data_IF_732450155246
#
_entry.id   IF_732450155246
#
_cell.length_a   1.000
_cell.length_b   1.000
_cell.length_c   1.000
_cell.angle_alpha   90.00
_cell.angle_beta   90.00
_cell.angle_gamma   90.00
#
_symmetry.space_group_name_H-M   'P 1'
#
loop_
_entity.id
_entity.type
_entity.pdbx_description
1 polymer ?
#
# COMPACT_ATOMS: atom_id res chain seq x y z
N UNK A 1 -20.16 -11.22 -5.06
CA UNK A 1 -21.18 -9.55 -4.95
C UNK A 1 -21.29 -9.75 -3.47
N UNK A 2 -21.00 -8.51 -2.59
CA UNK A 2 -21.47 -8.75 -1.11
C UNK A 2 -23.01 -7.76 -0.92
N UNK A 3 -24.15 -8.14 -0.41
CA UNK A 3 -24.94 -7.95 -0.34
C UNK A 3 -25.41 -6.81 1.00
N UNK A 4 -24.25 -7.04 2.17
CA UNK A 4 -24.14 -5.93 2.81
C UNK A 4 -22.99 -6.05 3.31
N UNK A 5 -22.01 -4.97 3.64
CA UNK A 5 -20.79 -4.87 3.94
C UNK A 5 -20.84 -4.43 5.20
N UNK A 6 -19.61 -4.41 6.06
CA UNK A 6 -19.47 -4.24 7.59
C UNK A 6 -19.37 -2.72 7.01
N UNK A 7 -19.65 -1.96 8.22
CA UNK A 7 -19.67 -0.46 8.80
C UNK A 7 -18.03 -0.32 9.12
N UNK A 8 -16.86 0.04 8.30
CA UNK A 8 -15.61 0.72 8.94
C UNK A 8 -15.66 1.63 9.08
N UNK A 9 -15.64 2.02 10.36
CA UNK A 9 -15.05 3.55 10.96
C UNK A 9 -14.18 3.85 10.51
N UNK A 10 -13.66 4.75 9.85
CA UNK A 10 -12.40 5.21 9.58
C UNK A 10 -11.90 6.74 9.80
N UNK A 11 -11.38 7.05 11.49
CA UNK A 11 -11.22 8.39 11.80
C UNK A 11 -9.83 9.37 11.21
N UNK A 12 -10.39 9.48 9.57
CA UNK A 12 -9.59 10.20 9.14
C UNK A 12 -9.81 12.04 8.68
N UNK A 13 -8.43 12.49 9.22
CA UNK A 13 -8.46 14.15 9.02
C UNK A 13 -8.16 14.51 7.84
N UNK A 14 -8.26 13.86 7.28
CA UNK A 14 -7.58 14.27 5.40
C UNK A 14 -8.66 14.15 4.65
N UNK A 15 -8.59 15.31 3.57
CA UNK A 15 -9.63 15.29 2.68
C UNK A 15 -9.52 14.30 1.50
N UNK A 16 -8.59 14.08 1.03
CA UNK A 16 -7.77 12.68 0.51
C UNK A 16 -7.11 11.57 0.75
N UNK A 17 -7.04 10.33 0.47
CA UNK A 17 -6.47 9.45 1.35
C UNK A 17 -6.18 8.21 0.19
N UNK A 18 -5.13 8.23 0.23
CA UNK A 18 -4.22 7.13 -0.40
C UNK A 18 -4.39 5.89 0.13
N UNK A 19 -5.03 4.51 -0.49
CA UNK A 19 -4.74 3.33 0.67
C UNK A 19 -3.36 2.58 0.23
N UNK A 20 -2.48 2.05 1.34
CA UNK A 20 -1.53 1.27 0.74
C UNK A 20 -2.03 0.08 1.41
N UNK A 21 -1.84 -1.67 0.93
CA UNK A 21 -1.85 -2.39 1.68
C UNK A 21 -0.67 -3.82 1.19
N UNK A 22 -0.10 -4.03 2.17
CA UNK A 22 1.04 -4.83 2.13
C UNK A 22 1.48 -5.05 3.32
N UNK A 23 2.05 -6.27 3.53
CA UNK A 23 2.93 -6.61 4.48
C UNK A 23 4.45 -5.83 4.55
N UNK A 24 4.62 -5.80 5.72
CA UNK A 24 5.83 -4.67 6.33
C UNK A 24 7.33 -5.72 6.08
N UNK A 25 7.65 -5.54 5.06
CA UNK A 25 8.94 -6.22 4.04
C UNK A 25 9.61 -5.50 2.96
N UNK A 26 10.81 -5.64 2.34
CA UNK A 26 11.77 -5.32 1.86
C UNK A 26 10.67 -5.37 0.49
N UNK A 27 10.39 -6.70 -0.18
CA UNK A 27 10.10 -6.95 -1.80
C UNK A 27 8.62 -5.83 -1.71
N UNK A 28 7.82 -5.43 -0.83
CA UNK A 28 6.51 -4.77 -0.74
C UNK A 28 6.86 -3.16 -0.79
N UNK A 29 8.10 -3.01 -0.67
CA UNK A 29 8.54 -1.36 -0.59
C UNK A 29 8.05 -0.81 0.31
N UNK A 30 7.29 -0.78 1.10
CA UNK A 30 6.52 -0.05 2.00
C UNK A 30 7.48 1.39 2.53
N UNK A 31 8.69 0.98 3.18
CA UNK A 31 9.30 2.18 3.54
C UNK A 31 9.64 3.09 2.88
N UNK A 32 10.02 2.70 1.47
CA UNK A 32 9.78 4.34 0.60
C UNK A 32 8.78 4.50 0.47
N UNK A 33 8.01 3.81 -0.26
CA UNK A 33 6.36 4.20 -0.27
C UNK A 33 6.02 4.81 0.81
N UNK A 34 6.31 5.00 1.99
CA UNK A 34 6.02 5.91 3.53
C UNK A 34 6.76 7.44 2.69
N UNK A 35 7.88 7.27 2.99
CA UNK A 35 8.78 8.06 2.67
C UNK A 35 8.94 8.98 1.52
N UNK A 36 8.45 8.76 0.25
CA UNK A 36 8.49 9.16 -0.85
C UNK A 36 7.00 9.84 -1.17
N UNK A 37 5.70 9.07 -0.46
CA UNK A 37 4.35 9.77 0.39
C UNK A 37 4.51 11.42 0.77
N UNK A 38 5.80 11.03 2.33
CA UNK A 38 5.70 12.01 2.39
C UNK A 38 6.51 13.35 2.25
N UNK A 39 7.54 12.82 0.96
CA UNK A 39 8.08 14.18 0.29
C UNK A 39 7.49 14.70 -0.78
N UNK A 40 6.53 13.94 -1.55
CA UNK A 40 5.90 14.44 -2.37
C UNK A 40 4.45 14.92 -1.62
N UNK A 41 3.83 14.60 -0.80
CA UNK A 41 2.53 15.60 0.12
C UNK A 41 3.11 16.02 1.40
N UNK A 42 4.09 16.26 1.68
CA UNK A 42 4.72 17.74 2.65
C UNK A 42 3.84 18.17 3.24
N UNK A 43 3.24 19.33 2.29
CA UNK A 43 2.66 20.41 2.48
C UNK A 43 0.96 20.41 2.50
N UNK A 44 0.46 19.16 2.13
CA UNK A 44 -0.31 18.72 1.44
C UNK A 44 -1.36 18.50 2.50
N UNK A 45 -2.58 18.71 2.55
CA UNK A 45 -3.87 18.15 3.49
C UNK A 45 -4.23 16.76 3.12
N UNK A 46 -3.14 15.60 3.01
CA UNK A 46 -3.64 14.25 2.37
C UNK A 46 -2.80 13.10 3.52
N UNK A 47 -3.79 12.34 3.55
CA UNK A 47 -3.67 10.87 4.07
C UNK A 47 -3.21 9.82 3.31
N UNK A 48 -2.06 9.51 4.14
CA UNK A 48 -1.99 7.55 3.57
C UNK A 48 -2.23 6.74 4.32
N UNK A 49 -3.28 6.08 4.58
CA UNK A 49 -3.81 4.98 5.23
C UNK A 49 -3.30 3.54 4.94
N UNK A 50 -2.18 3.27 5.58
CA UNK A 50 -1.19 1.90 5.41
C UNK A 50 -2.47 0.76 6.59
N UNK A 51 -2.44 -0.69 5.46
CA UNK A 51 -3.09 -1.87 5.92
C UNK A 51 -2.09 -2.75 6.21
N UNK A 52 -1.34 -2.98 7.09
CA UNK A 52 0.17 -3.55 7.03
C UNK A 52 -0.18 -4.64 8.77
N UNK A 53 0.47 -5.68 8.64
CA UNK A 53 1.56 -6.31 9.94
C UNK A 53 3.15 -6.23 9.75
N UNK A 54 3.78 -7.02 10.44
CA UNK A 54 4.91 -7.39 9.92
C UNK A 54 4.85 -8.53 10.15
N UNK A 55 4.47 -9.34 11.12
CA UNK A 55 4.33 -11.35 10.59
C UNK A 55 2.94 -11.45 11.29
N UNK A 56 2.73 -10.77 12.16
CA UNK A 56 1.20 -11.55 13.20
C UNK A 56 0.22 -10.28 13.43
N UNK A 57 -1.25 -10.87 13.52
CA UNK A 57 -2.20 -10.14 14.22
C UNK A 57 -1.90 -10.40 15.65
N UNK A 58 -1.21 -9.51 16.30
CA UNK A 58 -1.33 -9.57 18.01
C UNK A 58 -0.70 -8.22 17.94
N UNK A 59 -0.82 -8.01 19.90
CA UNK A 59 -0.37 -6.56 19.88
C UNK A 59 0.98 -6.51 19.71
N UNK A 60 1.90 -7.19 20.33
CA UNK A 60 3.50 -6.74 19.94
C UNK A 60 3.95 -6.63 18.66
N UNK A 61 2.86 -7.34 17.83
CA UNK A 61 3.27 -6.76 16.01
C UNK A 61 2.94 -5.42 15.86
N UNK A 62 1.61 -5.39 16.42
CA UNK A 62 1.24 -3.84 16.77
C UNK A 62 1.51 -2.78 17.26
N UNK A 63 2.62 -3.27 17.97
CA UNK A 63 3.34 -1.68 18.65
C UNK A 63 4.64 -2.20 17.83
N UNK A 64 5.64 -2.78 17.58
CA UNK A 64 6.60 -2.76 16.49
C UNK A 64 6.01 -1.93 15.33
N UNK A 65 5.30 -3.12 14.41
CA UNK A 65 4.81 -2.12 12.85
C UNK A 65 4.48 -0.56 13.57
N UNK A 66 3.42 0.29 14.61
CA UNK A 66 3.28 1.62 14.75
C UNK A 66 4.42 2.19 15.32
N UNK A 67 5.37 1.58 15.97
CA UNK A 67 6.81 2.17 16.02
C UNK A 67 8.04 2.13 15.03
N UNK A 68 7.46 1.64 13.90
CA UNK A 68 8.14 1.70 12.68
C UNK A 68 7.84 2.86 11.78
N UNK A 69 6.67 2.62 11.28
CA UNK A 69 5.64 3.67 10.91
C UNK A 69 6.25 5.25 11.83
N UNK A 70 5.78 4.97 13.17
CA UNK A 70 6.00 6.84 13.49
C UNK A 70 7.75 7.32 13.79
N UNK A 71 8.42 6.11 13.57
CA UNK A 71 9.97 6.64 13.38
C UNK A 71 10.17 7.07 12.45
N UNK A 72 9.46 6.36 10.95
CA UNK A 72 10.22 7.01 9.84
C UNK A 72 8.81 9.14 9.34
N UNK A 73 8.15 8.49 9.92
CA UNK A 73 6.96 9.76 10.16
C UNK A 73 7.76 11.49 10.80
N UNK A 74 8.45 10.39 12.07
CA UNK A 74 9.34 11.95 12.84
C UNK A 74 10.38 12.63 11.74
N UNK A 75 10.65 11.86 10.91
CA UNK A 75 11.75 12.19 10.41
C UNK A 75 11.74 13.49 9.44
N UNK A 76 10.03 13.71 9.41
CA UNK A 76 9.68 14.73 8.71
C UNK A 76 8.37 16.34 9.59
N UNK A 77 9.59 15.74 10.88
CA UNK A 77 8.56 16.79 12.05
C UNK A 77 7.21 17.98 11.91
N UNK A 78 7.72 18.77 10.37
CA UNK A 78 7.17 19.87 10.12
C UNK A 78 5.73 19.47 8.79
N UNK A 79 5.67 18.04 8.17
CA UNK A 79 4.53 17.54 7.21
C UNK A 79 3.21 18.05 7.83
N UNK A 80 2.36 18.47 6.55
CA UNK A 80 1.21 18.63 6.85
C UNK A 80 0.27 17.16 6.71
N UNK A 81 0.86 16.44 5.36
CA UNK A 81 0.39 15.06 5.16
C UNK A 81 0.21 14.30 6.40
N UNK A 82 -0.68 13.39 6.38
CA UNK A 82 -1.34 12.47 7.63
C UNK A 82 -0.75 10.75 7.26
N UNK A 83 -0.14 10.09 7.79
CA UNK A 83 0.14 8.79 8.14
C UNK A 83 -1.12 8.24 9.26
N UNK A 84 -1.88 7.32 8.84
CA UNK A 84 -2.80 6.29 9.62
C UNK A 84 -2.41 4.65 9.14
N UNK A 85 -2.33 4.01 10.30
CA UNK A 85 -2.44 2.79 10.27
C UNK A 85 -3.39 2.07 10.63
N UNK A 86 -3.60 1.00 10.13
CA UNK A 86 -4.72 -0.05 10.08
C UNK A 86 -3.87 -1.47 10.23
N UNK A 87 -4.14 -2.06 11.45
CA UNK A 87 -3.33 -3.07 12.15
C UNK A 87 -4.37 -4.39 12.13
N UNK A 88 -3.88 -5.62 11.46
CA UNK A 88 -4.50 -6.72 11.91
C UNK A 88 -4.94 -7.16 10.66
N UNK A 89 -5.58 -8.65 10.61
CA UNK A 89 -6.16 -9.34 9.92
C UNK A 89 -7.62 -8.61 9.74
N UNK A 90 -8.00 -8.72 7.86
CA UNK A 90 -9.41 -8.24 8.04
C UNK A 90 -9.85 -9.55 7.27
N UNK A 91 -11.14 -10.04 7.39
CA UNK A 91 -12.24 -10.39 6.19
C UNK A 91 -12.09 -10.05 5.18
N UNK A 92 -12.59 -10.69 4.07
CA UNK A 92 -12.73 -10.34 2.48
C UNK A 92 -13.78 -9.31 2.18
N UNK A 93 -14.80 -9.46 3.24
CA UNK A 93 -15.67 -8.05 3.53
C UNK A 93 -15.75 -7.19 4.05
N UNK A 94 -14.93 -6.70 4.76
CA UNK A 94 -13.83 -5.89 5.53
C UNK A 94 -12.92 -4.82 4.90
N UNK A 95 -12.08 -6.04 3.80
CA UNK A 95 -11.28 -5.54 2.89
C UNK A 95 -12.41 -4.98 1.68
N UNK A 96 -13.13 -5.64 1.29
CA UNK A 96 -13.92 -4.99 0.56
C UNK A 96 -14.84 -3.91 0.88
N UNK A 97 -15.19 -3.94 2.04
CA UNK A 97 -15.56 -2.20 2.32
C UNK A 97 -14.53 -1.30 2.78
N UNK A 98 -13.13 -1.79 3.00
CA UNK A 98 -12.06 -0.70 2.84
C UNK A 98 -11.88 -0.09 1.71
N UNK A 99 -11.83 -1.45 0.23
CA UNK A 99 -11.39 -0.22 -1.21
C UNK A 99 -12.85 0.58 -1.62
N UNK A 100 -13.99 0.38 -1.36
CA UNK A 100 -15.55 0.91 -1.26
C UNK A 100 -15.63 2.10 -0.67
N UNK A 101 -14.92 2.36 0.50
CA UNK A 101 -15.02 3.34 1.54
C UNK A 101 -15.01 4.45 1.02
N UNK A 102 -15.88 5.73 1.22
CA UNK A 102 -16.30 6.64 0.96
C UNK A 102 -14.82 7.46 0.95
N UNK A 103 -14.08 7.65 2.30
CA UNK A 103 -12.85 8.36 2.61
C UNK A 103 -11.63 7.54 1.86
N UNK A 104 -11.66 6.76 1.70
CA UNK A 104 -10.12 6.06 0.23
C UNK A 104 -10.87 6.74 -1.03
N UNK A 105 -9.67 7.69 -1.51
CA UNK A 105 -9.82 8.27 -2.64
C UNK A 105 -8.95 6.73 -4.20
N UNK A 106 -8.20 6.30 -3.51
CA UNK A 106 -7.11 5.96 -4.56
C UNK A 106 -6.07 4.84 -3.74
N UNK A 107 -5.81 3.46 -4.50
CA UNK A 107 -4.95 2.51 -3.83
C UNK A 107 -3.06 3.17 -4.57
N UNK A 108 -2.41 3.20 -3.63
CA UNK A 108 -0.88 3.39 -3.81
C UNK A 108 -0.36 1.84 -3.50
N UNK A 109 -0.18 1.47 -4.71
CA UNK A 109 1.09 0.31 -4.64
C UNK A 109 2.43 0.27 -5.81
N UNK A 110 3.58 0.45 -5.13
CA UNK A 110 4.84 0.79 -5.73
C UNK A 110 5.70 -0.30 -5.04
N UNK A 111 5.63 -1.98 -5.11
CA UNK A 111 6.39 -2.98 -4.96
C UNK A 111 7.43 -3.29 -5.63
N UNK A 112 8.24 -3.93 -5.31
CA UNK A 112 9.28 -3.94 -6.27
C UNK A 112 9.20 -5.38 -6.88
N UNK A 113 8.40 -5.86 -6.72
CA UNK A 113 7.70 -7.17 -7.50
C UNK A 113 6.58 -8.03 -6.84
N UNK A 114 5.28 -8.60 -7.83
CA UNK A 114 4.29 -9.47 -7.39
C UNK A 114 4.17 -10.31 -7.95
N UNK A 115 3.78 -11.32 -7.44
CA UNK A 115 3.71 -12.55 -8.24
C UNK A 115 2.52 -12.44 -9.27
N UNK A 116 1.26 -11.69 -8.46
CA UNK A 116 -0.34 -11.06 -8.80
C UNK A 116 -0.92 -10.16 -8.32
N UNK A 117 -0.05 -9.43 -7.28
CA UNK A 117 -0.83 -8.58 -6.84
C UNK A 117 -2.16 -8.54 -6.29
N UNK A 118 -2.60 -9.42 -5.79
CA UNK A 118 -3.73 -9.68 -5.41
C UNK A 118 -4.55 -8.45 -4.61
N UNK A 119 -4.30 -7.37 -3.83
CA UNK A 119 -4.83 -6.09 -3.62
C UNK A 119 -4.79 -4.81 -4.46
N UNK A 120 -3.99 -5.22 -5.48
CA UNK A 120 -3.81 -4.13 -6.56
C UNK A 120 -5.62 -4.55 -7.61
N UNK A 121 -5.51 -5.96 -7.74
CA UNK A 121 -6.55 -6.61 -8.34
C UNK A 121 -7.86 -6.44 -7.80
N UNK A 122 -7.87 -6.39 -6.26
CA UNK A 122 -9.42 -6.20 -5.75
C UNK A 122 -9.57 -4.79 -5.53
N UNK A 123 -8.46 -3.63 -5.17
CA UNK A 123 -8.84 -2.46 -5.45
C UNK A 123 -9.27 -1.84 -6.95
N UNK A 124 -8.46 -2.65 -8.12
CA UNK A 124 -9.19 -2.01 -9.36
C UNK A 124 -10.53 -2.70 -9.65
N UNK A 125 -10.63 -4.27 -9.06
CA UNK A 125 -12.31 -4.45 -9.53
C UNK A 125 -13.06 -3.86 -8.02
N UNK A 126 -12.67 -3.21 -7.36
CA UNK A 126 -14.06 -2.87 -6.63
C UNK A 126 -14.21 -1.39 -6.92
N UNK A 127 -12.94 -1.02 -8.48
CA UNK A 127 -13.68 0.36 -8.96
C UNK A 127 -12.73 1.58 -8.12
N UNK A 128 -11.75 1.32 -7.03
CA UNK A 128 -10.81 2.24 -6.61
C UNK A 128 -9.29 2.30 -7.78
N UNK A 129 -9.61 3.74 -7.90
CA UNK A 129 -8.64 3.80 -8.62
C UNK A 129 -7.20 3.31 -8.39
N UNK A 130 -6.53 2.95 -9.01
CA UNK A 130 -5.11 2.96 -8.49
C UNK A 130 -3.98 3.70 -9.35
N UNK A 131 -2.81 3.73 -8.43
CA UNK A 131 -1.62 4.40 -8.79
C UNK A 131 -0.72 3.18 -8.32
N UNK A 132 -0.06 2.54 -9.35
CA UNK A 132 1.14 1.44 -9.16
C UNK A 132 2.30 1.28 -10.58
N UNK A 133 3.10 0.43 -10.31
CA UNK A 133 3.79 0.15 -11.46
C UNK A 133 3.54 -0.85 -12.56
N UNK A 134 3.38 -0.43 -13.50
CA UNK A 134 2.83 -1.42 -14.65
C UNK A 134 3.66 -2.58 -14.78
N UNK A 135 5.11 -3.54 -14.13
CA UNK A 135 5.27 -4.26 -14.31
C UNK A 135 5.48 -5.63 -13.32
N UNK A 136 5.84 -7.08 -13.41
CA UNK A 136 5.65 -7.84 -13.21
C UNK A 136 3.64 -8.13 -12.56
N UNK A 137 3.63 -9.26 -12.22
CA UNK A 137 2.17 -9.96 -12.15
C UNK A 137 1.30 -8.94 -12.64
N UNK A 138 1.12 -7.79 -12.19
CA UNK A 138 -0.34 -7.07 -12.09
C UNK A 138 -0.06 -6.43 -13.32
N UNK A 139 0.45 -6.57 -14.44
CA UNK A 139 0.73 -6.17 -15.73
C UNK A 139 -0.40 -7.31 -16.42
N UNK A 140 -0.65 -8.49 -16.11
CA UNK A 140 -1.89 -9.24 -16.70
C UNK A 140 -3.09 -8.19 -16.74
N UNK A 141 -2.93 -7.68 -15.83
CA UNK A 141 -4.75 -7.02 -15.44
C UNK A 141 -4.75 -5.19 -15.83
N UNK A 142 -3.68 -4.89 -15.14
CA UNK A 142 -3.30 -3.58 -15.41
C UNK A 142 -3.35 -2.67 -16.75
N UNK A 143 -3.07 -3.70 -17.28
CA UNK A 143 -2.43 -3.17 -19.08
C UNK A 143 -3.10 -4.65 -20.10
N UNK A 144 -3.40 -3.51 -20.95
CA UNK A 144 -3.86 -4.39 -22.14
C UNK A 144 -4.21 -3.61 -23.70
N UNK A 145 -4.60 -3.80 -24.74
CA UNK A 145 -3.91 -4.03 -26.31
C UNK A 145 -4.96 -1.81 -26.53
N UNK A 146 -5.21 -1.52 -24.74
CA UNK A 146 -6.24 -0.49 -25.41
C UNK A 146 -5.12 1.01 -24.54
N UNK A 147 -4.42 0.12 -23.65
CA UNK A 147 -3.60 0.89 -22.74
C UNK A 147 -3.34 0.45 -21.32
N UNK A 148 -3.15 1.16 -20.94
CA UNK A 148 -2.52 1.25 -19.05
C UNK A 148 -4.25 1.49 -18.33
N UNK A 149 -4.72 0.75 -17.64
CA UNK A 149 -5.73 0.71 -16.41
C UNK A 149 -5.65 1.04 -14.93
N UNK A 150 -4.60 2.32 -15.10
CA UNK A 150 -4.21 2.62 -13.21
C UNK A 150 -3.62 4.36 -13.86
N UNK A 151 -3.11 4.42 -12.94
CA UNK A 151 -2.12 5.76 -12.74
C UNK A 151 -0.55 5.15 -12.61
N UNK A 152 0.08 4.84 -14.32
CA UNK A 152 1.49 4.40 -14.10
C UNK A 152 2.62 5.08 -13.50
N UNK A 153 3.11 4.77 -12.80
CA UNK A 153 4.19 5.18 -11.60
C UNK A 153 6.26 4.36 -12.86
N UNK A 154 6.70 5.25 -12.91
CA UNK A 154 7.51 5.14 -13.84
C UNK A 154 8.73 4.23 -12.73
N UNK A 155 9.14 3.62 -13.55
CA UNK A 155 10.34 2.40 -12.48
C UNK A 155 12.16 2.32 -14.08
N UNK A 156 12.91 2.11 -13.02
CA UNK A 156 14.05 1.38 -13.86
C UNK A 156 14.49 0.15 -12.99
N UNK A 157 14.88 -1.15 -13.90
CA UNK A 157 15.05 -2.13 -13.23
C UNK A 157 16.47 -2.04 -12.91
N UNK A 158 16.51 -2.52 -11.42
CA UNK A 158 18.17 -2.30 -10.88
C UNK A 158 18.21 -3.63 -10.35
N UNK A 159 19.89 -3.56 -9.97
CA UNK A 159 20.19 -5.48 -9.43
C UNK A 159 19.48 -5.10 -8.13
N UNK A 160 19.21 -6.55 -7.43
CA UNK A 160 18.74 -6.91 -5.92
C UNK A 160 19.60 -6.43 -5.25
N UNK A 161 18.98 -5.62 -4.38
CA UNK A 161 19.97 -4.95 -3.16
C UNK A 161 20.10 -6.44 -1.83
N UNK A 162 21.00 -6.53 -1.54
CA UNK A 162 21.88 -7.55 -0.79
C UNK A 162 20.88 -7.61 0.75
N UNK A 163 20.54 -6.15 0.94
CA UNK A 163 19.66 -6.84 1.90
C UNK A 163 17.98 -7.21 1.83
N UNK A 164 17.82 -7.37 0.49
CA UNK A 164 16.45 -8.03 0.59
C UNK A 164 16.52 -9.31 0.14
N UNK A 165 17.64 -10.06 -0.45
CA UNK A 165 17.98 -11.50 -0.62
C UNK A 165 18.12 -12.15 0.37
N UNK A 166 17.18 -13.02 0.53
CA UNK A 166 16.92 -13.91 1.39
C UNK A 166 17.41 -15.25 1.38
N UNK A 167 18.43 -16.03 2.50
CA UNK A 167 19.54 -16.69 1.96
C UNK A 167 18.62 -18.12 1.41
N UNK A 168 19.40 -18.76 0.96
CA UNK A 168 18.54 -19.92 -0.44
C UNK A 168 17.39 -19.64 -0.95
N UNK A 169 16.93 -18.29 -1.60
CA UNK A 169 16.26 -18.18 -2.64
C UNK A 169 17.03 -17.86 -3.66
N UNK A 170 17.08 -18.61 -4.68
CA UNK A 170 17.62 -18.38 -6.26
C UNK A 170 16.64 -17.32 -6.63
N UNK A 171 18.04 -15.73 -7.33
CA UNK A 171 17.58 -14.96 -7.44
C UNK A 171 17.96 -14.31 -8.53
N UNK A 172 17.18 -14.89 -9.68
CA UNK A 172 18.18 -15.03 -11.07
C UNK A 172 18.14 -13.49 -11.56
N UNK A 173 19.34 -13.04 -11.72
CA UNK A 173 19.51 -11.30 -12.22
C UNK A 173 19.01 -11.17 -13.77
#
# INVERSE_FOLDING_TARGET
QYDNLPDIELDLKTDFNFLAIAQFGPRKNLNNTIKWFIEEFHDENVGLVIKTNLMKNCLIDRERTFGSVQAMAKEFPDKKCKIYLIHGDMTDEEMHALYTHDKISSLLAIPHGEGFGLPIFEAAYSGLPVVAVTWSGQQDYLVDENGTHCYDVSFDLQKVQQEVVWENVLIQD
#
